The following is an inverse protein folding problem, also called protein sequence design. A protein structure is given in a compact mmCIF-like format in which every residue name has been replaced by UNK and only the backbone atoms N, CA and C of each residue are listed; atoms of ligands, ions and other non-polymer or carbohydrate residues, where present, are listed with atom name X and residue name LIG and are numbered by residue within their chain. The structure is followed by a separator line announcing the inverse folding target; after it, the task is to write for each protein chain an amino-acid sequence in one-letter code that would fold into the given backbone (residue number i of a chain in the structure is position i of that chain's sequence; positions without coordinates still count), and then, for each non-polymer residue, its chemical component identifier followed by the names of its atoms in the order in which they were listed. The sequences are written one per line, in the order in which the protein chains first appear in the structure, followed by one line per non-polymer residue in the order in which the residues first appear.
data_IF_439336143489
#
_entry.id   IF_439336143489
#
_cell.length_a   1.000
_cell.length_b   1.000
_cell.length_c   1.000
_cell.angle_alpha   90.00
_cell.angle_beta   90.00
_cell.angle_gamma   90.00
#
_symmetry.space_group_name_H-M   'P 1'
#
loop_
_entity.id
_entity.type
_entity.pdbx_description
1 polymer ?
#
# COMPACT_ATOMS: atom_id res chain seq x y z
N UNK A 1 5.51 30.62 -1.66
CA UNK A 1 6.72 31.08 -0.43
C UNK A 1 7.55 29.74 -0.51
N UNK A 2 9.15 29.85 -1.02
CA UNK A 2 10.11 29.02 -0.52
C UNK A 2 9.71 28.12 1.23
N UNK A 3 9.36 27.37 1.31
CA UNK A 3 9.90 26.52 2.83
C UNK A 3 10.96 26.75 2.68
N UNK A 4 10.98 27.29 4.34
CA UNK A 4 12.64 27.70 5.04
C UNK A 4 13.43 26.46 5.45
N UNK A 5 12.86 25.83 5.73
CA UNK A 5 13.52 24.13 5.92
C UNK A 5 14.23 23.45 4.42
N UNK A 6 13.92 23.72 3.12
CA UNK A 6 14.33 23.90 2.07
C UNK A 6 15.48 23.83 1.85
N UNK A 7 16.79 23.17 1.16
CA UNK A 7 17.70 23.31 0.72
C UNK A 7 17.73 22.90 -0.85
N UNK A 8 18.26 23.73 -1.56
CA UNK A 8 18.49 23.91 -3.19
C UNK A 8 19.48 22.35 -3.01
N UNK A 9 19.75 22.14 -4.60
CA UNK A 9 20.73 21.37 -4.65
C UNK A 9 22.29 22.29 -4.15
N UNK A 10 22.44 22.84 -4.69
CA UNK A 10 23.65 23.84 -4.82
C UNK A 10 23.83 23.98 -3.33
N UNK A 11 22.80 24.61 -2.48
CA UNK A 11 23.06 24.53 -1.36
C UNK A 11 23.17 23.17 -0.44
N UNK A 12 22.70 22.00 -0.75
CA UNK A 12 22.96 20.52 -0.19
C UNK A 12 24.28 20.30 -0.63
N UNK A 13 24.79 20.46 -1.19
CA UNK A 13 26.02 19.91 -1.93
C UNK A 13 27.48 20.69 -0.55
N UNK A 14 26.98 22.12 -0.60
CA UNK A 14 28.01 22.64 0.51
C UNK A 14 27.85 22.14 1.18
N UNK A 15 26.06 21.60 2.41
CA UNK A 15 25.71 21.29 3.72
C UNK A 15 26.77 19.73 3.49
N UNK A 16 26.62 19.33 2.46
CA UNK A 16 27.25 17.26 2.36
C UNK A 16 28.95 17.90 2.57
N UNK A 17 29.60 18.40 2.18
CA UNK A 17 31.09 18.91 1.86
C UNK A 17 31.23 19.02 3.63
N UNK A 18 30.55 19.96 3.96
CA UNK A 18 30.91 20.36 5.13
C UNK A 18 30.91 19.70 6.54
N UNK A 19 29.51 18.51 6.32
CA UNK A 19 29.39 17.11 7.19
C UNK A 19 30.52 16.30 6.74
N UNK A 20 31.01 16.25 5.83
CA UNK A 20 32.04 15.07 5.46
C UNK A 20 33.18 15.65 6.51
N UNK A 21 33.69 17.04 6.28
CA UNK A 21 35.09 17.45 6.20
C UNK A 21 35.40 17.53 8.04
N UNK A 22 33.72 18.06 8.40
CA UNK A 22 33.89 17.46 9.85
C UNK A 22 34.17 16.12 10.81
N UNK A 23 33.11 15.05 9.77
CA UNK A 23 33.65 13.80 10.07
C UNK A 23 34.80 13.65 10.17
N UNK A 24 35.36 13.91 8.50
CA UNK A 24 37.02 13.01 8.37
C UNK A 24 38.20 13.90 9.08
N UNK A 25 38.17 15.20 9.15
CA UNK A 25 39.03 16.19 9.60
C UNK A 25 39.24 16.60 10.89
N UNK A 26 37.73 16.64 11.64
CA UNK A 26 37.67 17.23 12.90
C UNK A 26 38.65 16.54 13.95
N UNK A 27 39.48 16.77 14.76
CA UNK A 27 39.78 16.57 15.89
C UNK A 27 39.32 16.24 17.02
N UNK A 28 37.85 16.79 17.00
CA UNK A 28 37.03 17.03 18.21
C UNK A 28 36.07 15.40 18.03
N UNK A 29 36.62 14.47 18.60
CA UNK A 29 35.87 13.05 18.41
C UNK A 29 34.03 13.52 18.41
N UNK A 30 33.72 14.27 19.68
CA UNK A 30 32.17 14.16 19.41
C UNK A 30 31.78 15.34 18.38
N UNK A 31 32.40 16.19 18.09
CA UNK A 31 31.45 16.67 16.93
C UNK A 31 31.51 16.13 15.53
N UNK A 32 32.79 15.67 15.33
CA UNK A 32 33.02 14.47 14.33
C UNK A 32 31.72 13.10 14.23
N UNK A 33 31.61 12.76 15.51
CA UNK A 33 29.96 12.23 15.69
C UNK A 33 28.87 12.86 15.88
N UNK A 34 29.26 14.30 15.98
CA UNK A 34 28.00 14.72 15.39
C UNK A 34 27.43 14.80 14.09
N UNK A 35 28.20 14.93 13.54
CA UNK A 35 28.71 15.46 11.78
C UNK A 35 27.76 14.06 11.23
N UNK A 36 28.74 12.82 11.70
CA UNK A 36 28.02 11.52 11.74
C UNK A 36 26.43 11.23 11.47
N UNK A 37 26.05 11.54 12.99
CA UNK A 37 24.38 11.88 13.31
C UNK A 37 23.52 12.93 12.35
N UNK A 38 24.27 14.02 12.03
CA UNK A 38 23.40 14.39 10.54
C UNK A 38 23.55 14.12 9.89
N UNK A 39 24.69 13.20 9.08
CA UNK A 39 24.89 12.16 7.77
C UNK A 39 23.68 11.47 7.88
N UNK A 40 23.44 10.41 8.69
CA UNK A 40 22.91 9.77 9.51
C UNK A 40 21.01 10.30 8.88
N UNK A 41 20.62 11.47 9.77
CA UNK A 41 19.59 12.50 9.85
C UNK A 41 19.35 12.27 8.33
N UNK A 42 20.01 13.38 7.47
CA UNK A 42 19.90 13.36 5.98
C UNK A 42 19.45 11.96 5.41
N UNK A 43 19.63 10.99 5.43
CA UNK A 43 19.58 10.01 5.09
C UNK A 43 18.49 9.13 5.07
N UNK A 44 18.00 9.06 6.48
CA UNK A 44 17.47 8.59 6.91
C UNK A 44 15.98 9.03 7.55
N UNK A 45 15.96 10.68 6.97
CA UNK A 45 14.71 11.56 7.62
C UNK A 45 14.66 11.45 9.20
N UNK A 46 15.17 10.89 10.17
CA UNK A 46 15.08 10.81 11.45
C UNK A 46 16.22 12.24 12.03
N UNK A 47 15.21 12.19 13.43
CA UNK A 47 16.29 13.54 13.85
C UNK A 47 17.94 12.75 13.85
N UNK A 48 18.75 13.33 13.75
CA UNK A 48 20.24 13.45 14.30
C UNK A 48 20.18 12.90 15.69
N UNK A 49 19.94 14.05 16.84
CA UNK A 49 19.40 12.95 18.30
C UNK A 49 19.37 11.91 18.14
N UNK A 50 18.44 10.60 17.88
CA UNK A 50 18.07 9.63 17.62
C UNK A 50 19.72 8.45 17.73
N UNK A 51 20.53 9.42 16.71
CA UNK A 51 21.32 8.39 16.32
C UNK A 51 22.93 8.16 17.45
N UNK A 52 22.44 8.85 18.73
CA UNK A 52 23.42 9.00 19.39
C UNK A 52 24.08 7.83 20.40
N UNK A 53 22.25 7.38 20.30
CA UNK A 53 22.20 5.83 20.92
C UNK A 53 22.10 4.65 19.78
N UNK A 54 23.21 4.18 19.43
CA UNK A 54 23.50 3.30 18.62
C UNK A 54 23.27 1.68 18.76
N UNK A 55 23.41 1.63 20.03
CA UNK A 55 23.32 0.13 20.88
C UNK A 55 21.23 -0.24 20.95
N UNK A 56 21.09 1.01 21.23
CA UNK A 56 19.14 1.06 21.42
C UNK A 56 18.94 0.91 19.91
N UNK A 57 19.12 1.11 18.76
CA UNK A 57 19.07 1.07 17.49
C UNK A 57 19.35 -0.41 16.85
N UNK A 58 20.25 -0.87 17.08
CA UNK A 58 20.83 -2.23 17.28
C UNK A 58 19.52 -3.23 17.85
N UNK A 59 19.63 -2.72 18.89
CA UNK A 59 18.43 -3.80 20.13
C UNK A 59 17.14 -3.76 19.38
N UNK A 60 16.72 -2.81 18.76
CA UNK A 60 14.96 -2.32 18.53
C UNK A 60 15.64 -2.99 17.05
N UNK A 61 16.74 -3.23 16.31
CA UNK A 61 16.63 -3.90 15.09
C UNK A 61 16.42 -2.44 13.75
N UNK A 62 16.34 -1.44 13.98
CA UNK A 62 16.33 -0.65 13.14
C UNK A 62 17.61 0.08 12.65
N UNK A 63 19.04 -0.25 13.20
CA UNK A 63 19.98 -0.72 12.52
C UNK A 63 20.27 -2.04 12.83
N UNK A 64 21.01 -2.77 11.82
CA UNK A 64 21.53 -4.34 11.88
C UNK A 64 23.22 -4.42 11.53
N UNK A 65 24.00 -4.82 12.17
CA UNK A 65 25.20 -4.99 11.84
C UNK A 65 25.08 -6.49 11.09
N UNK A 66 25.52 -6.26 9.68
CA UNK A 66 25.83 -7.44 8.87
C UNK A 66 26.91 -8.72 9.54
N UNK A 67 26.39 -10.21 9.62
CA UNK A 67 27.38 -11.02 10.26
C UNK A 67 28.94 -11.56 9.72
N UNK A 68 28.32 -11.03 8.44
CA UNK A 68 29.47 -11.86 7.19
C UNK A 68 30.38 -10.64 6.62
N UNK A 69 30.21 -9.07 7.03
CA UNK A 69 31.00 -7.98 5.88
C UNK A 69 31.09 -6.63 6.97
N UNK A 70 31.84 -5.77 7.22
CA UNK A 70 32.14 -4.43 7.65
C UNK A 70 30.89 -3.98 7.60
N UNK A 71 29.35 -3.91 7.32
CA UNK A 71 29.13 -2.81 7.28
C UNK A 71 27.39 -3.28 7.96
N UNK A 72 26.88 -1.44 7.86
CA UNK A 72 25.64 -1.43 8.88
C UNK A 72 24.60 -1.19 7.80
N UNK A 73 23.48 -1.75 7.97
CA UNK A 73 22.20 -1.74 7.64
C UNK A 73 21.29 -0.86 8.43
N UNK A 74 20.38 0.22 7.89
CA UNK A 74 19.27 0.82 7.99
C UNK A 74 18.11 0.16 7.60
N UNK A 75 17.03 -0.36 8.58
CA UNK A 75 15.84 -0.69 8.11
C UNK A 75 14.68 -0.22 8.32
N UNK A 76 13.96 0.43 7.26
CA UNK A 76 12.88 0.90 7.05
C UNK A 76 11.92 0.14 6.92
N UNK A 77 10.92 -0.26 8.06
CA UNK A 77 9.40 -1.25 8.47
C UNK A 77 8.58 0.05 8.82
N UNK A 78 7.48 0.23 7.49
CA UNK A 78 6.07 0.67 8.06
C UNK A 78 5.45 0.01 9.33
N UNK A 79 5.70 -1.01 9.75
CA UNK A 79 5.01 -1.98 10.74
C UNK A 79 3.63 -2.39 10.08
N UNK A 80 4.13 -3.42 9.05
CA UNK A 80 3.19 -3.85 8.50
C UNK A 80 2.47 -5.03 9.51
N UNK A 81 1.29 -5.19 9.38
CA UNK A 81 1.18 -6.82 9.66
C UNK A 81 1.16 -7.68 9.21
N UNK A 82 1.83 -8.52 10.52
CA UNK A 82 2.98 -10.01 9.91
C UNK A 82 2.08 -11.52 10.46
N UNK A 83 0.86 -11.07 10.82
CA UNK A 83 -0.32 -12.03 11.04
C UNK A 83 -0.88 -12.41 9.78
N UNK A 84 -0.38 -13.48 9.16
CA UNK A 84 -1.14 -14.04 8.08
C UNK A 84 -2.16 -15.56 8.64
N UNK A 85 -2.96 -15.55 7.90
CA UNK A 85 -3.88 -16.80 7.71
C UNK A 85 -4.47 -17.18 6.66
N UNK A 86 -5.05 -19.16 6.63
CA UNK A 86 -4.84 -19.29 5.32
C UNK A 86 -3.84 -19.61 4.54
N UNK A 87 -4.11 -19.48 2.90
CA UNK A 87 -3.33 -19.74 1.67
C UNK A 87 -2.64 -18.78 1.56
N UNK A 88 -3.21 -17.58 2.02
CA UNK A 88 -1.77 -16.44 2.36
C UNK A 88 -0.51 -16.41 2.99
N UNK A 89 -1.10 -17.38 4.02
CA UNK A 89 0.61 -17.60 5.07
C UNK A 89 1.33 -18.50 4.18
N UNK A 90 1.48 -19.07 3.72
CA UNK A 90 2.44 -20.20 2.10
C UNK A 90 3.27 -18.72 1.52
N UNK A 91 4.20 -19.57 1.84
CA UNK A 91 5.24 -18.33 0.99
C UNK A 91 4.84 -18.26 -0.15
N UNK A 92 4.74 -19.57 -1.32
CA UNK A 92 5.00 -19.02 -2.44
C UNK A 92 3.56 -18.65 -3.24
N UNK A 93 2.23 -18.18 -2.10
CA UNK A 93 1.43 -17.41 -2.51
C UNK A 93 0.95 -15.70 -2.33
N UNK A 94 2.19 -15.58 -1.61
CA UNK A 94 2.66 -14.34 -1.34
C UNK A 94 3.59 -13.18 -2.83
N UNK A 95 2.91 -12.50 -3.43
CA UNK A 95 3.04 -10.95 -4.35
C UNK A 95 4.54 -10.70 -3.68
N UNK A 96 4.31 -9.89 -2.16
CA UNK A 96 5.30 -8.83 -1.41
C UNK A 96 5.46 -9.91 -0.59
N UNK A 97 7.09 -10.54 -0.96
CA UNK A 97 7.94 -11.40 0.13
C UNK A 97 8.26 -10.73 1.19
N UNK A 98 8.60 -9.79 1.36
CA UNK A 98 9.83 -8.61 2.41
C UNK A 98 8.13 -7.87 3.03
N UNK A 99 8.64 -7.56 4.16
CA UNK A 99 8.08 -5.89 5.24
C UNK A 99 9.05 -5.13 5.03
N UNK A 100 10.28 -5.35 5.03
CA UNK A 100 11.23 -4.36 5.23
C UNK A 100 12.05 -4.02 4.26
N UNK A 101 12.37 -2.62 4.16
CA UNK A 101 13.73 -2.65 2.64
C UNK A 101 14.66 -2.08 3.68
N UNK A 102 16.13 -2.18 3.39
CA UNK A 102 17.05 -2.06 3.95
C UNK A 102 17.93 -1.49 3.03
N UNK A 103 19.22 0.15 3.25
CA UNK A 103 20.28 0.21 3.08
C UNK A 103 21.36 0.10 3.47
N UNK A 104 22.73 -0.03 2.67
CA UNK A 104 23.85 -0.13 4.33
C UNK A 104 23.87 1.43 3.93
N UNK A 105 24.20 1.69 5.45
CA UNK A 105 25.34 2.97 5.78
C UNK A 105 26.95 2.94 5.61
N UNK A 106 27.77 3.97 5.49
CA UNK A 106 28.92 3.63 5.71
C UNK A 106 29.39 3.43 7.16
N UNK A 107 30.20 2.19 7.41
CA UNK A 107 30.95 1.69 8.48
C UNK A 107 31.43 3.00 9.35
N UNK A 108 32.03 3.65 8.66
CA UNK A 108 32.79 4.99 9.43
C UNK A 108 31.82 5.54 10.32
N UNK A 109 30.31 6.03 9.72
CA UNK A 109 29.54 6.80 10.23
C UNK A 109 28.85 6.27 11.54
N UNK A 110 28.97 5.38 11.50
CA UNK A 110 28.27 3.98 13.06
C UNK A 110 29.41 3.73 13.80
N UNK A 111 30.38 3.98 13.53
CA UNK A 111 31.57 3.25 14.28
C UNK A 111 32.17 4.74 14.99
N UNK A 112 32.38 5.54 14.45
CA UNK A 112 32.48 7.11 15.02
C UNK A 112 31.58 7.12 15.88
N UNK A 113 30.78 7.31 15.69
CA UNK A 113 29.27 7.45 17.18
C UNK A 113 29.51 6.60 18.12
N UNK A 114 29.79 5.42 17.91
CA UNK A 114 29.93 4.43 18.99
C UNK A 114 31.15 4.94 19.57
N UNK A 115 32.39 5.32 19.26
CA UNK A 115 33.40 5.46 19.83
C UNK A 115 33.48 6.39 20.83
N UNK A 116 32.84 7.46 20.05
CA UNK A 116 32.25 8.68 20.88
C UNK A 116 31.75 8.96 21.94
N UNK A 117 30.93 7.90 21.88
CA UNK A 117 30.09 7.42 23.02
C UNK A 117 28.96 8.47 23.33
N UNK A 118 28.09 9.59 22.48
CA UNK A 118 27.42 10.03 22.49
C UNK A 118 26.55 10.16 23.28
N UNK A 119 25.60 10.60 24.78
CA UNK A 119 24.87 10.42 25.84
C UNK A 119 24.27 12.15 25.93
N UNK A 120 22.79 12.25 26.20
CA UNK A 120 22.22 13.64 26.90
C UNK A 120 22.17 14.80 25.66
N UNK A 121 22.38 14.63 24.60
CA UNK A 121 22.49 15.19 23.83
C UNK A 121 21.42 16.21 22.87
N UNK A 122 20.82 17.06 22.95
CA UNK A 122 19.37 17.85 22.80
C UNK A 122 19.76 18.38 21.28
N UNK A 123 18.28 18.63 20.45
CA UNK A 123 18.55 19.28 19.50
C UNK A 123 19.66 20.55 19.52
N UNK A 124 19.19 21.44 20.45
CA UNK A 124 20.02 22.69 20.67
C UNK A 124 21.58 22.23 20.61
N UNK A 125 22.67 21.49 20.92
CA UNK A 125 23.58 21.03 21.26
C UNK A 125 24.04 20.71 19.81
N UNK A 126 23.36 20.41 19.11
CA UNK A 126 23.57 19.76 17.36
C UNK A 126 23.45 21.19 16.89
N UNK A 127 22.35 21.64 17.00
CA UNK A 127 22.04 23.45 16.21
C UNK A 127 23.11 24.18 16.45
N UNK A 128 23.82 24.19 18.09
CA UNK A 128 25.18 25.06 18.09
C UNK A 128 26.68 24.24 17.18
N UNK A 129 27.01 23.43 17.09
CA UNK A 129 27.63 22.80 16.56
C UNK A 129 27.44 22.95 14.64
N UNK A 130 26.21 22.80 14.18
CA UNK A 130 26.09 23.37 13.17
C UNK A 130 26.04 24.85 12.76
N UNK A 131 25.30 25.96 13.79
CA UNK A 131 26.00 27.15 13.88
C UNK A 131 27.20 27.39 14.09
N UNK A 132 28.32 26.72 14.32
CA UNK A 132 29.42 27.09 14.33
C UNK A 132 30.73 26.64 12.69
N UNK A 133 29.33 25.69 12.33
CA UNK A 133 30.71 24.98 11.12
C UNK A 133 30.06 25.17 9.49
N UNK A 134 28.89 26.23 10.06
CA UNK A 134 28.38 27.28 8.65
C UNK A 134 28.78 28.35 8.59
N UNK A 135 28.66 29.19 10.26
CA UNK A 135 29.35 30.42 10.14
C UNK A 135 29.69 31.32 9.31
N UNK A 136 31.33 30.94 9.21
CA UNK A 136 32.36 31.34 7.91
C UNK A 136 31.97 30.98 6.53
N UNK A 137 30.77 30.25 6.63
CA UNK A 137 30.36 30.23 5.01
C UNK A 137 29.49 30.86 5.25
N UNK A 138 29.23 31.92 5.41
CA UNK A 138 27.99 32.85 5.58
C UNK A 138 26.52 31.50 4.86
N UNK A 139 26.70 30.85 5.71
CA UNK A 139 25.25 30.30 5.26
C UNK A 139 24.67 30.52 6.85
N UNK A 140 22.98 30.72 6.40
CA UNK A 140 22.00 30.78 7.26
C UNK A 140 22.01 29.32 8.15
N UNK A 141 21.27 29.66 9.24
CA UNK A 141 21.26 28.87 10.70
C UNK A 141 21.07 27.18 9.66
N UNK A 142 21.03 26.58 9.89
CA UNK A 142 20.69 25.09 9.37
C UNK A 142 20.24 24.24 10.80
N UNK A 143 19.55 24.05 11.29
CA UNK A 143 18.40 22.98 12.21
C UNK A 143 18.83 21.80 12.24
N UNK A 144 18.46 21.03 13.20
CA UNK A 144 18.29 19.61 12.68
C UNK A 144 16.70 19.04 12.45
N UNK A 145 15.91 20.25 12.32
CA UNK A 145 14.75 19.83 11.58
C UNK A 145 15.04 19.95 10.17
N UNK A 146 15.68 20.86 9.85
CA UNK A 146 16.03 20.98 8.35
C UNK A 146 17.02 19.74 7.79
N UNK A 147 17.73 19.60 8.61
CA UNK A 147 18.78 18.28 7.96
C UNK A 147 17.83 17.12 7.76
N UNK A 148 16.80 16.64 8.74
CA UNK A 148 15.65 15.62 8.73
C UNK A 148 15.23 15.62 7.73
N UNK A 149 14.00 16.90 7.42
CA UNK A 149 13.33 16.92 6.35
C UNK A 149 13.77 16.96 5.23
N UNK A 150 15.17 17.11 4.86
CA UNK A 150 15.52 16.60 3.00
C UNK A 150 15.02 15.71 2.38
N UNK A 151 15.03 14.73 2.70
CA UNK A 151 15.19 13.43 2.55
C UNK A 151 13.18 13.65 2.09
N UNK A 152 12.51 13.65 2.64
CA UNK A 152 10.89 14.24 2.50
C UNK A 152 10.95 15.29 1.44
N UNK A 153 11.52 16.41 1.39
CA UNK A 153 11.55 17.27 0.57
C UNK A 153 11.23 17.27 -0.89
N UNK A 154 13.10 16.41 -0.78
CA UNK A 154 13.67 16.29 -1.96
C UNK A 154 12.81 14.39 -3.07
N UNK A 155 12.44 13.58 -1.57
CA UNK A 155 11.38 12.69 -2.87
C UNK A 155 10.43 13.00 -2.86
N UNK A 156 9.82 14.23 -2.58
CA UNK A 156 8.80 14.91 -3.29
C UNK A 156 8.49 15.28 -4.45
N UNK A 157 9.84 15.63 -4.42
CA UNK A 157 10.63 16.04 -6.09
C UNK A 157 10.71 14.56 -7.16
N UNK A 158 11.31 13.60 -6.54
CA UNK A 158 11.81 12.61 -7.55
C UNK A 158 10.69 11.71 -7.62
N UNK A 159 9.63 10.76 -6.40
CA UNK A 159 8.81 9.96 -6.71
C UNK A 159 7.83 10.58 -8.02
N UNK A 160 7.05 9.56 -8.01
CA UNK A 160 5.88 9.67 -9.07
C UNK A 160 4.54 9.72 -8.10
N UNK A 161 4.98 8.99 -7.13
CA UNK A 161 3.74 8.64 -5.81
C UNK A 161 3.75 9.09 -4.91
N UNK A 162 2.76 9.31 -3.99
CA UNK A 162 2.90 9.46 -2.42
C UNK A 162 3.48 8.22 -1.57
N UNK A 163 3.02 6.98 -2.07
CA UNK A 163 2.71 6.22 -0.81
C UNK A 163 4.71 5.16 -1.15
N UNK A 164 4.76 5.30 -2.78
CA UNK A 164 6.17 5.48 -2.57
C UNK A 164 7.31 6.16 -1.53
N UNK A 165 7.19 7.63 -1.93
CA UNK A 165 7.42 8.58 -0.71
C UNK A 165 7.55 8.20 0.45
N UNK A 166 6.13 7.70 0.98
CA UNK A 166 5.93 7.51 2.45
C UNK A 166 6.34 6.90 3.25
N UNK A 167 6.68 5.37 2.33
CA UNK A 167 7.60 4.18 2.39
C UNK A 167 9.01 4.51 2.93
N UNK A 168 9.31 5.07 1.57
CA UNK A 168 10.73 5.33 1.77
C UNK A 168 11.62 6.53 3.21
N UNK A 169 10.65 7.36 3.36
CA UNK A 169 10.91 8.28 5.18
C UNK A 169 10.45 7.34 5.92
N UNK A 170 9.91 5.91 6.05
CA UNK A 170 10.05 5.43 7.30
C UNK A 170 8.22 5.65 7.92
N UNK A 171 6.91 6.13 7.15
CA UNK A 171 6.10 6.64 7.95
C UNK A 171 5.52 4.89 7.90
N UNK A 172 4.84 4.94 9.38
CA UNK A 172 3.89 4.01 9.63
C UNK A 172 2.85 3.68 9.05
N UNK A 173 2.15 2.92 9.34
CA UNK A 173 0.86 2.46 9.05
C UNK A 173 -0.54 3.12 9.34
N UNK A 174 0.05 3.13 10.70
CA UNK A 174 -0.73 4.26 11.96
C UNK A 174 -1.03 5.79 10.89
N UNK A 175 0.19 6.47 10.86
CA UNK A 175 -0.13 8.03 10.21
C UNK A 175 -0.18 7.67 8.77
N UNK A 176 0.07 6.83 7.58
CA UNK A 176 -0.09 6.48 6.56
C UNK A 176 -1.61 5.19 6.33
N UNK A 177 -2.53 5.55 6.42
CA UNK A 177 -2.86 3.75 6.30
C UNK A 177 -2.89 2.90 4.57
N UNK A 178 -2.85 3.68 4.10
CA UNK A 178 -2.22 3.24 2.84
C UNK A 178 -1.23 2.10 2.76
N UNK A 179 -0.39 2.50 3.21
CA UNK A 179 0.90 1.63 3.35
C UNK A 179 0.70 -0.06 3.99
N UNK A 180 -0.40 -0.03 4.55
CA UNK A 180 -1.37 -1.56 4.95
C UNK A 180 -1.53 -2.01 3.62
N UNK A 181 -1.71 -1.41 2.36
CA UNK A 181 -2.24 -2.58 1.50
C UNK A 181 -1.29 -2.62 0.35
N UNK A 182 -0.56 -1.44 0.23
CA UNK A 182 0.56 -0.95 -0.80
C UNK A 182 1.71 -2.25 -0.52
N UNK A 183 2.01 -2.64 -2.17
CA UNK A 183 3.78 -3.19 -2.35
C UNK A 183 4.58 -2.48 -3.54
N UNK A 184 6.19 -2.66 -3.00
CA UNK A 184 6.97 -1.98 -4.06
C UNK A 184 8.05 -2.75 -4.43
N UNK A 185 8.35 -3.32 -5.70
CA UNK A 185 9.58 -3.33 -6.40
C UNK A 185 11.00 -2.78 -5.80
N UNK A 186 12.04 -3.85 -5.49
CA UNK A 186 12.95 -3.67 -4.55
C UNK A 186 13.95 -2.63 -5.49
N UNK A 187 13.64 -2.97 -7.24
CA UNK A 187 13.83 -1.98 -8.06
C UNK A 187 13.72 -0.39 -8.04
N UNK A 188 12.00 -0.36 -8.10
CA UNK A 188 11.72 0.98 -7.83
C UNK A 188 12.59 1.80 -6.60
N UNK A 189 11.91 1.18 -5.31
CA UNK A 189 13.00 1.42 -4.45
C UNK A 189 14.20 2.47 -4.37
N UNK A 190 15.20 0.89 -4.98
CA UNK A 190 16.50 1.21 -5.09
C UNK A 190 16.67 2.87 -6.23
N UNK A 191 15.61 2.64 -7.32
CA UNK A 191 16.41 4.12 -8.45
C UNK A 191 15.93 5.12 -7.74
N UNK A 192 14.55 4.99 -6.83
CA UNK A 192 14.23 6.35 -6.15
C UNK A 192 15.32 7.02 -5.51
N UNK A 193 15.66 6.03 -4.68
CA UNK A 193 16.64 6.70 -3.21
C UNK A 193 17.66 6.56 -3.88
N UNK A 194 17.93 5.89 -4.94
CA UNK A 194 19.69 6.29 -5.54
C UNK A 194 19.23 7.74 -6.27
N UNK A 195 18.74 8.21 -7.06
CA UNK A 195 18.07 9.66 -7.74
C UNK A 195 18.62 10.58 -6.59
N UNK A 196 17.74 10.18 -5.34
CA UNK A 196 18.14 10.97 -3.40
C UNK A 196 19.71 10.77 -3.45
N UNK A 197 20.02 10.07 -3.34
CA UNK A 197 21.70 9.85 -3.15
C UNK A 197 21.96 10.76 -3.91
N UNK A 198 21.98 10.40 -5.33
CA UNK A 198 23.09 11.14 -6.37
C UNK A 198 22.72 12.33 -6.28
N UNK A 199 21.87 13.53 -5.58
CA UNK A 199 21.76 14.92 -5.78
C UNK A 199 22.92 15.29 -4.62
N UNK A 200 23.26 14.39 -3.92
CA UNK A 200 24.14 14.86 -2.34
C UNK A 200 25.86 14.01 -2.87
N UNK A 201 25.87 13.04 -4.13
CA UNK A 201 27.53 12.57 -4.28
C UNK A 201 27.42 12.85 -5.86
N UNK A 202 27.43 13.83 -6.99
CA UNK A 202 27.32 13.81 -8.24
C UNK A 202 28.50 13.37 -8.99
N UNK A 203 29.39 13.03 -8.60
CA UNK A 203 30.56 12.11 -9.06
C UNK A 203 30.65 10.58 -8.84
N UNK A 204 30.07 9.64 -9.44
CA UNK A 204 30.46 8.02 -9.11
C UNK A 204 32.22 7.68 -9.05
N UNK A 205 32.83 8.95 -9.35
CA UNK A 205 34.31 8.71 -9.67
C UNK A 205 35.17 9.81 -8.72
N UNK A 206 34.85 10.75 -8.18
CA UNK A 206 35.57 11.95 -7.32
C UNK A 206 34.63 11.75 -5.57
N UNK A 207 33.81 10.84 -5.35
CA UNK A 207 33.56 10.48 -3.51
C UNK A 207 33.77 8.88 -3.90
N UNK A 208 34.78 8.74 -2.68
CA UNK A 208 35.06 7.40 -2.39
C UNK A 208 33.23 6.93 -2.08
N UNK A 209 33.62 5.41 -2.92
CA UNK A 209 31.79 4.76 -2.93
C UNK A 209 31.69 4.61 -1.49
N UNK A 210 32.78 4.47 -0.24
CA UNK A 210 32.52 4.69 1.07
C UNK A 210 31.84 5.03 2.01
N UNK A 211 31.81 6.25 1.31
CA UNK A 211 31.49 7.53 2.05
C UNK A 211 29.59 8.01 1.56
N UNK A 212 29.26 7.22 1.07
CA UNK A 212 27.71 7.33 0.59
C UNK A 212 27.36 6.06 0.99
N UNK A 213 25.77 5.92 1.29
CA UNK A 213 24.44 5.07 1.46
C UNK A 213 25.09 4.05 0.20
N UNK A 214 24.52 2.84 0.09
CA UNK A 214 24.20 1.73 -0.74
C UNK A 214 23.42 0.78 -0.68
N UNK A 215 22.96 0.08 -1.93
CA UNK A 215 21.60 -0.91 -1.78
C UNK A 215 23.16 -2.20 -1.55
N UNK A 216 22.59 -3.34 -0.79
CA UNK A 216 22.46 -4.63 -0.77
C UNK A 216 21.99 -5.81 -1.47
N UNK A 217 20.51 -5.20 -1.73
CA UNK A 217 19.20 -5.82 -2.25
C UNK A 217 19.53 -5.56 -3.74
N UNK A 218 20.24 -6.67 -4.65
CA UNK A 218 20.38 -7.00 -6.16
C UNK A 218 19.29 -7.60 -6.87
N UNK A 219 18.09 -7.79 -6.10
CA UNK A 219 16.94 -8.88 -6.89
C UNK A 219 15.97 -7.99 -7.17
N UNK A 220 16.20 -8.09 -8.86
CA UNK A 220 15.41 -6.92 -9.06
C UNK A 220 13.70 -7.08 -9.30
N UNK A 221 13.29 -8.23 -8.93
CA UNK A 221 12.19 -9.39 -8.67
C UNK A 221 11.77 -9.40 -7.51
N UNK A 222 12.24 -9.05 -6.25
CA UNK A 222 11.82 -8.72 -5.07
C UNK A 222 10.96 -7.82 -4.66
N UNK A 223 10.50 -8.40 -3.87
CA UNK A 223 9.32 -7.12 -3.05
C UNK A 223 9.22 -7.06 -1.67
N UNK A 224 9.00 -5.74 -1.63
CA UNK A 224 8.10 -5.73 0.14
C UNK A 224 7.02 -4.98 0.02
N UNK A 225 6.13 -4.83 0.86
CA UNK A 225 4.94 -4.25 1.38
C UNK A 225 4.38 -5.19 2.04
N UNK A 226 2.97 -5.00 1.99
CA UNK A 226 2.09 -5.61 2.66
C UNK A 226 1.96 -7.08 2.13
N UNK A 227 2.18 -8.17 2.94
CA UNK A 227 2.23 -9.94 2.44
C UNK A 227 0.63 -10.51 2.26
N UNK A 228 0.02 -9.80 2.37
CA UNK A 228 -1.73 -10.21 2.02
C UNK A 228 -1.82 -10.16 0.65
N UNK A 229 -1.07 -10.06 -0.32
CA UNK A 229 -1.43 -9.84 -1.77
C UNK A 229 -1.03 -11.18 -2.12
N UNK A 230 -1.93 -11.66 -2.77
CA UNK A 230 -1.71 -12.91 -3.32
C UNK A 230 -0.75 -12.70 -5.04
N UNK A 231 0.09 -13.31 -5.28
CA UNK A 231 0.72 -13.49 -6.46
C UNK A 231 -0.48 -13.33 -7.74
N UNK A 232 -0.22 -12.77 -8.52
CA UNK A 232 -1.21 -12.53 -10.27
C UNK A 232 -1.67 -13.55 -10.46
N UNK A 233 -0.97 -15.27 -10.61
CA UNK A 233 -1.37 -16.45 -11.12
C UNK A 233 -1.94 -17.37 -10.28
N UNK A 234 -2.11 -17.00 -8.98
CA UNK A 234 -2.67 -17.48 -8.20
C UNK A 234 -3.91 -16.88 -8.21
N UNK A 235 -3.85 -15.74 -7.88
CA UNK A 235 -5.47 -14.66 -8.08
C UNK A 235 -6.21 -15.14 -9.46
N UNK A 236 -5.33 -15.32 -10.53
CA UNK A 236 -5.91 -15.41 -11.85
C UNK A 236 -6.27 -17.20 -11.54
N UNK A 237 -5.57 -18.25 -11.44
CA UNK A 237 -6.21 -19.45 -11.27
C UNK A 237 -7.49 -19.83 -10.47
N UNK A 238 -7.25 -18.84 -9.17
CA UNK A 238 -8.58 -19.07 -8.24
C UNK A 238 -9.77 -18.83 -8.95
N UNK A 239 -9.60 -17.45 -9.44
CA UNK A 239 -11.04 -17.05 -10.22
C UNK A 239 -11.43 -17.68 -11.38
N UNK A 240 -10.23 -18.05 -12.26
CA UNK A 240 -11.03 -18.88 -13.23
C UNK A 240 -11.46 -20.14 -13.00
N UNK A 241 -11.03 -20.76 -11.62
CA UNK A 241 -11.98 -22.54 -11.51
C UNK A 241 -12.86 -22.07 -10.49
N UNK A 242 -13.33 -21.05 -9.83
CA UNK A 242 -14.43 -20.57 -9.32
C UNK A 242 -15.57 -20.40 -10.53
N UNK A 243 -15.06 -19.57 -11.50
CA UNK A 243 -16.28 -19.03 -13.16
C UNK A 243 -16.33 -20.60 -13.74
N UNK A 244 -15.34 -21.36 -13.52
CA UNK A 244 -16.13 -22.69 -14.25
C UNK A 244 -16.45 -23.69 -13.36
N UNK A 245 -16.63 -23.58 -12.12
CA UNK A 245 -17.42 -24.33 -11.16
C UNK A 245 -19.03 -23.98 -10.68
N UNK A 246 -18.58 -22.38 -10.64
CA UNK A 246 -20.18 -21.28 -11.07
C UNK A 246 -20.92 -21.74 -12.39
N UNK A 247 -20.27 -21.66 -13.49
CA UNK A 247 -21.05 -21.74 -14.81
C UNK A 247 -21.62 -23.90 -14.65
N UNK A 248 -20.93 -24.45 -14.18
CA UNK A 248 -21.21 -25.90 -14.07
C UNK A 248 -22.66 -26.01 -13.54
N UNK A 249 -22.26 -25.36 -11.95
CA UNK A 249 -23.44 -25.32 -11.21
C UNK A 249 -24.96 -24.75 -11.51
N UNK A 250 -24.68 -23.66 -12.38
CA UNK A 250 -26.20 -22.81 -13.15
C UNK A 250 -26.21 -23.77 -14.17
N UNK A 251 -25.97 -24.96 -14.77
CA UNK A 251 -25.79 -25.70 -15.76
C UNK A 251 -26.75 -27.02 -15.74
N UNK A 252 -26.39 -27.43 -14.55
CA UNK A 252 -26.46 -28.76 -14.02
C UNK A 252 -28.02 -28.46 -13.57
N UNK A 253 -28.91 -29.75 -13.21
CA UNK A 253 -29.88 -29.93 -12.43
C UNK A 253 -29.67 -29.92 -11.15
N UNK A 254 -28.96 -28.89 -10.67
CA UNK A 254 -28.99 -28.40 -9.22
C UNK A 254 -30.14 -27.96 -8.52
N UNK A 255 -29.97 -28.14 -6.85
CA UNK A 255 -30.91 -26.95 -6.34
C UNK A 255 -30.99 -25.44 -6.30
N UNK A 256 -31.84 -24.73 -6.47
CA UNK A 256 -32.33 -23.45 -7.13
C UNK A 256 -31.24 -22.77 -5.51
N UNK A 257 -31.18 -23.61 -4.43
CA UNK A 257 -30.06 -22.46 -3.40
C UNK A 257 -28.96 -22.43 -3.54
N UNK A 258 -28.11 -23.72 -4.21
CA UNK A 258 -26.86 -24.14 -4.92
C UNK A 258 -26.51 -22.92 -5.93
N UNK A 259 -27.44 -22.82 -6.82
CA UNK A 259 -27.37 -21.92 -8.09
C UNK A 259 -26.86 -20.31 -7.77
N UNK A 260 -28.44 -20.38 -6.79
CA UNK A 260 -28.36 -18.70 -6.06
C UNK A 260 -27.06 -18.18 -5.34
N UNK A 261 -26.53 -19.73 -4.28
CA UNK A 261 -24.89 -19.19 -3.52
C UNK A 261 -24.00 -18.88 -4.24
N UNK A 262 -24.00 -20.04 -5.22
CA UNK A 262 -23.08 -19.73 -6.27
C UNK A 262 -22.44 -18.65 -7.14
N UNK A 263 -23.96 -18.02 -7.77
CA UNK A 263 -24.04 -16.64 -8.32
C UNK A 263 -23.39 -15.81 -7.51
N UNK A 264 -24.27 -15.68 -6.34
CA UNK A 264 -23.75 -14.66 -5.22
C UNK A 264 -22.49 -14.50 -5.14
N UNK A 265 -21.77 -15.43 -4.89
CA UNK A 265 -20.32 -15.45 -4.42
C UNK A 265 -19.78 -15.42 -6.06
N UNK A 266 -19.74 -15.37 -6.82
CA UNK A 266 -19.39 -14.69 -8.21
C UNK A 266 -19.50 -13.79 -8.54
N UNK A 267 -20.86 -12.89 -8.13
CA UNK A 267 -21.47 -11.39 -8.06
C UNK A 267 -19.83 -10.30 -7.19
N UNK A 268 -20.24 -11.16 -5.76
CA UNK A 268 -19.17 -10.89 -4.92
C UNK A 268 -17.61 -10.61 -5.24
N UNK A 269 -16.91 -11.29 -5.70
CA UNK A 269 -15.90 -11.05 -6.56
C UNK A 269 -15.49 -10.07 -7.35
N UNK A 270 -16.95 -10.06 -8.41
CA UNK A 270 -16.13 -8.85 -9.24
C UNK A 270 -16.59 -7.93 -8.74
N UNK A 271 -17.62 -7.65 -7.93
CA UNK A 271 -17.86 -6.17 -7.39
C UNK A 271 -16.28 -5.50 -6.88
N UNK A 272 -15.95 -6.77 -5.44
CA UNK A 272 -14.90 -6.40 -4.80
C UNK A 272 -13.09 -6.14 -5.69
N UNK A 273 -13.51 -6.83 -6.98
CA UNK A 273 -12.53 -6.41 -7.60
C UNK A 273 -12.80 -4.96 -8.62
N UNK A 274 -13.95 -4.81 -8.69
CA UNK A 274 -14.05 -3.59 -9.70
C UNK A 274 -14.19 -2.53 -9.15
N UNK A 275 -14.33 -2.34 -7.88
CA UNK A 275 -14.65 -1.20 -7.02
C UNK A 275 -12.95 -0.86 -6.13
N UNK A 276 -12.22 -2.17 -5.85
CA UNK A 276 -11.29 -2.27 -4.77
C UNK A 276 -12.21 -1.48 -2.79
N UNK A 277 -13.42 -2.20 -2.94
CA UNK A 277 -13.86 -2.06 -2.26
C UNK A 277 -13.23 -3.38 -0.49
N UNK A 278 -13.94 -3.08 0.43
CA UNK A 278 -13.85 -4.22 2.01
C UNK A 278 -14.47 -4.89 1.56
N UNK A 279 -14.41 -6.25 1.89
CA UNK A 279 -15.61 -6.96 2.05
C UNK A 279 -16.35 -7.23 3.80
N UNK A 280 -17.09 -5.93 3.36
CA UNK A 280 -17.99 -5.19 4.76
C UNK A 280 -19.41 -5.42 4.23
N UNK A 281 -20.21 -5.60 5.06
CA UNK A 281 -22.00 -6.33 4.48
C UNK A 281 -22.10 -5.11 3.40
N UNK A 282 -21.79 -3.89 3.55
CA UNK A 282 -22.52 -3.45 2.27
C UNK A 282 -21.55 -2.44 0.81
N UNK A 283 -20.60 -3.21 1.23
CA UNK A 283 -19.69 -2.35 0.10
C UNK A 283 -19.66 -2.71 -1.68
N UNK A 284 -20.18 -4.37 -1.66
CA UNK A 284 -20.62 -5.16 -2.87
C UNK A 284 -21.43 -5.06 -3.40
N UNK A 285 -22.94 -5.10 -2.77
CA UNK A 285 -24.24 -5.40 -2.71
C UNK A 285 -25.23 -4.85 -2.65
N UNK A 286 -25.59 -3.69 -2.70
CA UNK A 286 -26.69 -2.79 -2.24
C UNK A 286 -26.90 -2.21 -3.97
N UNK A 287 -28.07 -2.98 -4.41
CA UNK A 287 -28.78 -2.29 -5.79
C UNK A 287 -28.66 -1.48 -5.61
N UNK A 288 -29.31 -0.30 -4.45
CA UNK A 288 -29.86 1.02 -4.52
C UNK A 288 -28.53 1.73 -4.76
N UNK A 289 -27.35 1.35 -4.39
CA UNK A 289 -26.22 2.18 -5.07
C UNK A 289 -25.76 2.08 -6.16
N UNK A 290 -25.65 1.08 -7.03
CA UNK A 290 -25.56 0.74 -7.96
C UNK A 290 -26.40 2.03 -9.17
N UNK A 291 -25.80 2.65 -9.72
CA UNK A 291 -26.48 3.54 -10.53
C UNK A 291 -26.26 2.87 -12.15
N UNK A 292 -26.78 2.26 -13.06
CA UNK A 292 -26.16 1.68 -14.52
C UNK A 292 -26.46 2.69 -15.56
N UNK A 293 -27.16 3.45 -15.25
CA UNK A 293 -27.06 4.73 -16.52
C UNK A 293 -25.81 5.45 -16.58
N UNK A 294 -25.62 5.72 -15.33
CA UNK A 294 -24.40 6.66 -15.32
C UNK A 294 -22.84 5.61 -15.48
N UNK A 295 -23.15 4.16 -14.64
CA UNK A 295 -22.11 3.28 -14.39
C UNK A 295 -21.61 3.44 -13.18
N UNK A 296 -22.17 4.25 -12.10
CA UNK A 296 -21.45 4.52 -10.91
C UNK A 296 -22.36 3.53 -9.71
N UNK A 297 -21.30 3.22 -8.92
CA UNK A 297 -21.50 2.54 -7.28
C UNK A 297 -20.96 3.43 -6.50
N UNK A 298 -21.98 3.76 -5.45
CA UNK A 298 -21.71 4.53 -4.51
C UNK A 298 -21.20 3.84 -3.24
N UNK A 299 -19.84 3.44 -2.99
CA UNK A 299 -19.66 2.64 -1.65
C UNK A 299 -19.52 3.28 -0.21
N UNK A 300 -19.87 2.24 1.07
CA UNK A 300 -19.70 3.05 2.27
C UNK A 300 -18.94 1.90 3.07
N UNK A 301 -17.28 1.94 2.39
CA UNK A 301 -16.24 1.46 3.15
C UNK A 301 -16.47 0.96 4.95
N UNK A 302 -17.15 1.95 5.42
CA UNK A 302 -17.43 2.10 7.14
C UNK A 302 -18.78 2.99 7.53
N UNK A 303 -19.32 1.93 8.18
CA UNK A 303 -20.48 2.22 8.82
C UNK A 303 -20.34 3.34 10.70
N UNK A 304 -19.10 4.26 10.10
CA UNK A 304 -18.98 5.01 11.31
C UNK A 304 -18.86 6.86 11.70
N UNK A 305 -19.38 7.26 12.22
CA UNK A 305 -19.90 8.51 12.62
C UNK A 305 -18.81 9.57 12.26
N UNK A 306 -17.36 9.20 11.81
CA UNK A 306 -16.43 9.68 11.98
C UNK A 306 -16.18 9.64 10.08
N UNK A 307 -16.94 8.74 9.44
CA UNK A 307 -16.74 9.15 7.96
C UNK A 307 -18.41 9.21 7.26
N UNK A 308 -19.19 10.03 7.04
CA UNK A 308 -20.25 9.96 6.81
C UNK A 308 -20.53 9.83 5.24
N UNK A 309 -19.62 9.99 4.97
CA UNK A 309 -19.42 10.07 3.10
C UNK A 309 -19.10 8.78 2.94
N UNK A 310 -19.18 8.29 1.60
CA UNK A 310 -18.98 7.06 0.82
C UNK A 310 -18.01 7.64 -0.62
N UNK A 311 -18.00 7.27 -1.17
CA UNK A 311 -16.91 7.02 -2.61
C UNK A 311 -17.69 6.69 -3.87
N UNK A 312 -17.42 7.16 -5.04
CA UNK A 312 -18.13 6.93 -6.24
C UNK A 312 -17.29 6.31 -6.54
N UNK A 313 -17.61 4.84 -7.11
CA UNK A 313 -16.93 4.22 -7.93
C UNK A 313 -17.17 4.02 -9.40
N UNK A 314 -16.53 4.28 -10.48
CA UNK A 314 -17.07 3.94 -11.70
C UNK A 314 -17.33 2.01 -11.98
N UNK A 315 -17.81 1.80 -12.61
CA UNK A 315 -18.40 0.24 -13.11
C UNK A 315 -17.79 0.02 -14.50
N UNK A 316 -17.55 -1.06 -14.78
CA UNK A 316 -16.67 -1.64 -16.39
C UNK A 316 -17.99 -2.42 -16.47
N UNK A 317 -18.25 -2.49 -18.22
CA UNK A 317 -19.62 -2.71 -18.74
C UNK A 317 -19.51 -4.66 -18.31
N UNK A 318 -18.35 -5.30 -18.16
CA UNK A 318 -18.58 -6.06 -17.73
C UNK A 318 -19.09 -7.15 -16.32
N UNK A 319 -19.03 -5.99 -15.50
CA UNK A 319 -20.01 -6.54 -14.46
C UNK A 319 -21.28 -5.21 -13.79
N UNK A 320 -21.05 -4.32 -15.26
CA UNK A 320 -23.05 -4.18 -15.43
C UNK A 320 -23.16 -5.43 -15.68
N UNK A 321 -23.04 -5.82 -16.89
CA UNK A 321 -23.50 -7.09 -17.76
C UNK A 321 -23.73 -8.32 -16.76
N UNK A 322 -23.00 -8.41 -15.92
CA UNK A 322 -22.90 -9.92 -14.51
C UNK A 322 -23.87 -9.30 -13.90
N UNK A 323 -24.32 -8.38 -13.57
CA UNK A 323 -25.03 -7.50 -12.52
C UNK A 323 -26.71 -7.58 -13.06
N UNK A 324 -26.74 -7.12 -14.46
CA UNK A 324 -27.94 -7.53 -14.75
C UNK A 324 -28.64 -9.12 -15.09
N UNK A 325 -28.02 -10.08 -15.32
CA UNK A 325 -27.72 -11.43 -15.42
C UNK A 325 -27.99 -11.91 -14.03
N UNK A 326 -27.79 -11.63 -12.91
CA UNK A 326 -27.71 -11.89 -11.81
C UNK A 326 -29.72 -11.28 -11.59
N UNK A 327 -29.59 -9.79 -11.82
CA UNK A 327 -30.86 -9.48 -11.51
C UNK A 327 -32.38 -10.59 -12.59
N UNK A 328 -31.93 -10.64 -13.53
CA UNK A 328 -32.50 -11.89 -14.22
C UNK A 328 -32.55 -13.20 -13.80
N UNK A 329 -32.10 -13.17 -13.21
CA UNK A 329 -31.73 -15.07 -12.76
C UNK A 329 -32.89 -14.96 -11.29
N UNK A 330 -31.88 -13.50 -10.27
CA UNK A 330 -33.03 -13.50 -9.24
C UNK A 330 -34.50 -13.95 -9.57
N UNK A 331 -34.85 -12.47 -10.56
CA UNK A 331 -36.36 -12.35 -10.56
C UNK A 331 -36.98 -13.54 -11.21
N UNK A 332 -36.47 -14.42 -11.78
CA UNK A 332 -37.07 -16.20 -12.22
C UNK A 332 -37.13 -16.52 -11.29
N UNK A 333 -36.40 -16.67 -10.09
CA UNK A 333 -36.79 -18.00 -9.00
C UNK A 333 -37.72 -17.70 -8.20
N UNK A 334 -38.13 -18.85 -7.94
CA UNK A 334 -39.70 -18.93 -7.21
C UNK A 334 -38.99 -18.91 -5.74
N UNK A 335 -39.60 -17.86 -4.80
CA UNK A 335 -39.02 -17.43 -3.30
C UNK A 335 -39.69 -19.05 -2.58
N UNK A 336 -40.77 -19.23 -2.74
CA UNK A 336 -41.26 -20.52 -1.95
C UNK A 336 -40.65 -21.54 -2.16
N UNK A 337 -39.82 -21.84 -3.58
CA UNK A 337 -38.72 -23.28 -3.91
C UNK A 337 -37.63 -22.77 -3.09
N UNK A 338 -37.53 -21.67 -3.36
CA UNK A 338 -35.83 -21.18 -2.43
C UNK A 338 -35.82 -21.24 -1.09
N UNK A 339 -37.26 -21.11 -0.27
CA UNK A 339 -37.51 -20.88 1.04
C UNK A 339 -37.35 -22.48 1.51
N UNK A 340 -37.63 -23.40 0.46
CA UNK A 340 -38.39 -24.57 1.11
C UNK A 340 -36.58 -25.67 0.72
N UNK A 341 -35.82 -25.03 0.66
CA UNK A 341 -34.74 -26.02 -0.46
C UNK A 341 -33.57 -25.78 0.63
N UNK A 342 -32.94 -24.76 1.41
CA UNK A 342 -32.01 -24.73 2.46
C UNK A 342 -31.99 -24.05 3.44
N UNK A 343 -31.07 -24.98 4.58
CA UNK A 343 -31.04 -24.31 5.88
C UNK A 343 -29.92 -23.11 5.93
N UNK A 344 -28.97 -23.31 4.96
CA UNK A 344 -28.37 -21.64 4.71
C UNK A 344 -28.69 -21.08 3.31
N UNK A 345 -29.24 -19.70 3.28
CA UNK A 345 -28.90 -19.18 1.81
C UNK A 345 -28.18 -17.93 1.76
N UNK A 346 -26.84 -17.63 1.12
CA UNK A 346 -26.21 -16.94 1.48
C UNK A 346 -26.61 -15.77 0.31
N UNK A 347 -27.12 -14.86 0.74
CA UNK A 347 -27.51 -13.52 0.03
C UNK A 347 -26.64 -12.36 -0.14
N UNK A 348 -26.60 -11.56 -1.25
CA UNK A 348 -26.14 -10.52 -1.81
C UNK A 348 -27.08 -9.86 -0.92
N UNK A 349 -26.73 -8.98 0.12
CA UNK A 349 -27.58 -8.04 1.12
C UNK A 349 -29.04 -7.42 0.61
N UNK A 350 -29.31 -6.85 -0.73
CA UNK A 350 -29.82 -5.98 -1.12
C UNK A 350 -30.09 -6.62 -2.74
N UNK A 351 -30.12 -7.35 -3.09
CA UNK A 351 -30.69 -7.46 -4.45
C UNK A 351 -32.61 -8.01 -4.40
N UNK A 352 -33.20 -6.99 -3.92
CA UNK A 352 -34.82 -6.91 -4.00
C UNK A 352 -35.38 -6.54 -2.57
N UNK A 353 -35.65 -5.79 -2.16
CA UNK A 353 -36.45 -5.45 -1.07
C UNK A 353 -37.94 -5.57 -1.48
N UNK A 354 -38.48 -6.70 -1.47
CA UNK A 354 -39.62 -6.39 -2.57
C UNK A 354 -40.69 -8.09 -1.55
N UNK A 355 -42.30 -7.67 -0.99
CA UNK A 355 -43.24 -8.53 -0.92
C UNK A 355 -42.75 -9.87 -0.87
N UNK A 356 -42.32 -10.46 -1.93
CA UNK A 356 -42.42 -12.08 -2.20
C UNK A 356 -41.11 -12.74 -1.40
N UNK A 357 -40.23 -12.15 -0.76
CA UNK A 357 -39.60 -12.57 0.30
C UNK A 357 -39.37 -12.48 1.59
N UNK A 358 -40.44 -11.67 1.99
CA UNK A 358 -40.87 -11.21 3.65
C UNK A 358 -41.26 -12.37 4.22
N UNK A 359 -41.15 -13.97 4.16
CA UNK A 359 -41.47 -15.11 4.47
C UNK A 359 -40.54 -15.51 5.45
N UNK A 360 -39.28 -15.23 4.80
CA UNK A 360 -38.24 -15.66 5.44
C UNK A 360 -36.96 -14.88 5.55
N UNK A 361 -36.14 -14.97 6.84
CA UNK A 361 -34.92 -14.51 6.89
C UNK A 361 -33.55 -14.08 5.95
N UNK A 362 -33.06 -13.12 5.22
CA UNK A 362 -31.95 -13.80 4.27
C UNK A 362 -31.18 -12.97 5.56
N UNK A 363 -30.20 -13.47 5.64
CA UNK A 363 -28.71 -13.02 6.22
C UNK A 363 -27.75 -12.72 5.01
N UNK A 364 -27.19 -11.41 5.31
CA UNK A 364 -26.39 -10.15 4.15
C UNK A 364 -24.89 -11.38 3.99
N UNK A 365 -24.38 -11.42 2.79
CA UNK A 365 -23.62 -12.21 2.43
C UNK A 365 -22.41 -11.50 3.05
N UNK A 366 -21.82 -12.05 4.09
CA UNK A 366 -20.39 -11.59 4.53
C UNK A 366 -19.57 -12.66 4.12
N UNK A 367 -17.78 -11.85 4.70
CA UNK A 367 -16.88 -12.85 4.21
C UNK A 367 -16.97 -14.07 4.65
N UNK A 368 -17.22 -14.64 5.91
CA UNK A 368 -17.60 -15.84 6.71
C UNK A 368 -18.54 -16.57 6.14
N UNK A 369 -19.61 -16.09 5.31
CA UNK A 369 -20.35 -17.16 4.40
C UNK A 369 -20.13 -17.29 2.80
N UNK A 370 -18.63 -16.53 2.46
CA UNK A 370 -18.21 -16.47 1.41
C UNK A 370 -16.99 -17.99 1.75
N UNK A 371 -16.33 -17.75 2.65
CA UNK A 371 -15.25 -18.66 3.33
C UNK A 371 -15.76 -20.07 3.82
N UNK A 372 -17.12 -20.27 4.23
CA UNK A 372 -18.01 -21.46 4.43
C UNK A 372 -18.24 -22.38 3.06
N UNK A 373 -18.76 -21.41 2.10
CA UNK A 373 -18.85 -21.76 0.75
C UNK A 373 -17.64 -22.29 -0.05
N UNK A 374 -17.01 -21.93 -0.12
CA UNK A 374 -15.79 -22.00 -0.42
C UNK A 374 -15.05 -23.49 -0.20
N UNK A 375 -14.70 -23.24 1.56
CA UNK A 375 -14.55 -24.69 1.68
C UNK A 375 -15.32 -25.61 1.67
N UNK A 376 -16.56 -25.48 1.34
CA UNK A 376 -17.47 -26.35 0.85
C UNK A 376 -17.20 -27.23 -0.26
N UNK A 377 -16.98 -26.27 -1.19
CA UNK A 377 -16.73 -26.84 -2.93
C UNK A 377 -16.17 -26.78 -3.24
N UNK A 378 -15.02 -25.82 -2.71
CA UNK A 378 -13.49 -25.88 -2.97
C UNK A 378 -12.69 -25.90 -2.19
N UNK A 379 -12.91 -27.33 -1.35
CA UNK A 379 -11.37 -27.23 -0.52
C UNK A 379 -9.94 -27.51 -0.76
N UNK A 380 -10.03 -27.41 -2.14
CA UNK A 380 -8.53 -27.03 -2.72
C UNK A 380 -8.16 -25.61 -2.03
N UNK A 381 -9.19 -24.88 -1.84
CA UNK A 381 -8.76 -23.04 -1.81
C UNK A 381 -9.34 -23.02 -0.02
N UNK A 382 -8.04 -23.64 0.97
CA UNK A 382 -8.01 -23.25 1.94
C UNK A 382 -8.39 -21.73 2.92
N UNK A 383 -8.72 -21.42 3.87
CA UNK A 383 -9.21 -19.99 4.36
C UNK A 383 -8.92 -18.93 3.30
N UNK A 384 -9.49 -18.02 2.83
CA UNK A 384 -9.27 -16.70 1.93
C UNK A 384 -9.26 -15.82 3.56
N UNK A 385 -7.80 -14.71 3.16
CA UNK A 385 -7.78 -13.99 3.79
C UNK A 385 -8.49 -12.79 3.82
N UNK A 386 -9.09 -11.96 5.39
CA UNK A 386 -10.01 -10.59 4.96
C UNK A 386 -9.00 -9.89 4.36
N UNK A 387 -9.80 -9.01 3.02
CA UNK A 387 -9.55 -7.85 2.06
C UNK A 387 -8.35 -8.49 1.16
N UNK A 388 -8.24 -9.73 0.65
CA UNK A 388 -7.20 -10.24 -0.17
C UNK A 388 -7.00 -9.31 -1.44
N UNK A 389 -8.54 -9.20 -1.39
CA UNK A 389 -9.18 -8.66 -3.25
C UNK A 389 -8.51 -7.26 -2.92
N UNK A 390 -8.85 -6.67 -1.89
CA UNK A 390 -8.74 -4.93 -1.65
C UNK A 390 -6.58 -4.78 -2.03
N UNK A 391 -6.31 -5.46 -1.16
CA UNK A 391 -4.97 -5.85 -1.46
C UNK A 391 -4.48 -5.93 -2.87
N UNK A 392 -5.24 -7.15 -3.61
CA UNK A 392 -4.79 -7.48 -4.75
C UNK A 392 -4.36 -6.24 -5.50
N UNK A 393 -6.14 -5.76 -6.05
CA UNK A 393 -6.22 -4.35 -6.66
C UNK A 393 -5.29 -3.55 -6.65
N UNK A 394 -4.88 -2.80 -5.00
CA UNK A 394 -3.95 -2.12 -4.85
C UNK A 394 -2.68 -2.38 -5.12
N UNK A 395 -2.25 -3.41 -5.56
CA UNK A 395 -1.32 -3.70 -6.52
C UNK A 395 -0.72 -4.26 -7.75
N UNK A 396 -2.39 -4.52 -8.34
CA UNK A 396 -1.67 -5.04 -9.79
C UNK A 396 -2.57 -3.78 -10.73
N UNK A 397 -3.37 -2.81 -10.26
CA UNK A 397 -4.16 -1.69 -10.92
C UNK A 397 -3.12 -0.72 -10.82
N UNK A 398 -2.91 0.04 -12.33
CA UNK A 398 -2.27 0.90 -12.47
C UNK A 398 -2.75 2.06 -12.90
N UNK A 399 -2.84 2.86 -11.86
CA UNK A 399 -3.59 4.18 -11.90
C UNK A 399 -2.62 5.28 -11.79
N UNK A 400 -2.96 6.09 -11.68
CA UNK A 400 -2.35 7.88 -10.91
C UNK A 400 -2.77 7.60 -9.81
N UNK A 401 -1.81 7.98 -8.93
CA UNK A 401 -1.81 7.85 -7.86
C UNK A 401 -2.72 8.93 -7.00
N UNK A 402 -2.64 10.34 -7.06
CA UNK A 402 -4.41 10.85 -7.01
C UNK A 402 -5.73 10.30 -7.10
N UNK A 403 -6.00 9.95 -8.65
CA UNK A 403 -6.60 9.17 -8.49
C UNK A 403 -7.27 7.82 -8.01
N UNK A 404 -5.99 7.21 -7.68
CA UNK A 404 -6.20 5.86 -7.15
C UNK A 404 -6.26 6.40 -4.96
N UNK A 405 -5.87 7.51 -4.81
CA UNK A 405 -6.33 7.61 -3.03
C UNK A 405 -8.16 8.27 -3.26
N UNK A 406 -8.16 9.03 -4.36
CA UNK A 406 -9.61 9.42 -4.22
C UNK A 406 -10.67 8.32 -4.16
N UNK A 407 -10.15 7.51 -5.32
CA UNK A 407 -10.85 5.80 -5.24
C UNK A 407 -10.68 4.50 -4.05
N UNK A 408 -9.69 5.15 -3.15
CA UNK A 408 -9.51 4.19 -1.97
C UNK A 408 -10.57 4.75 -0.76
N UNK A 409 -10.29 6.33 -0.74
CA UNK A 409 -10.96 6.76 0.74
C UNK A 409 -10.27 6.73 1.47
N UNK A 410 -8.86 6.55 1.61
CA UNK A 410 -8.23 6.23 2.60
C UNK A 410 -7.36 7.19 3.59
N UNK A 411 -7.45 8.78 3.24
CA UNK A 411 -6.93 9.78 3.33
C UNK A 411 -7.90 11.08 3.87
N UNK A 412 -7.45 11.76 4.59
CA UNK A 412 -8.12 13.18 5.16
C UNK A 412 -8.84 14.08 4.25
N UNK A 413 -10.23 14.35 4.60
CA UNK A 413 -11.16 15.53 3.98
C UNK A 413 -10.70 16.25 2.60
N UNK A 414 -9.04 16.77 2.94
CA UNK A 414 -8.90 17.36 1.90
C UNK A 414 -7.93 16.99 0.59
N UNK A 415 -7.63 15.49 0.86
CA UNK A 415 -7.08 14.84 0.10
C UNK A 415 -7.89 14.21 -0.96
N UNK A 416 -9.10 13.88 -0.56
CA UNK A 416 -9.87 13.16 -1.18
C UNK A 416 -10.08 14.17 -2.65
N UNK A 417 -10.21 13.11 -3.86
CA UNK A 417 -10.65 13.76 -5.16
C UNK A 417 -12.39 14.36 -4.87
N UNK A 418 -12.83 16.21 -5.89
CA UNK A 418 -14.00 16.46 -5.75
C UNK A 418 -13.47 17.76 -4.70
N UNK A 419 -12.59 17.51 -3.77
CA UNK A 419 -12.59 18.59 -2.61
C UNK A 419 -12.92 19.83 -3.56
N UNK A 420 -12.70 20.86 -2.63
CA UNK A 420 -12.87 22.57 -3.55
C UNK A 420 -11.65 23.13 -3.75
N UNK A 421 -10.58 22.42 -3.51
CA UNK A 421 -9.75 22.55 -4.41
C UNK A 421 -8.71 21.29 -5.18
N UNK A 422 -9.73 20.45 -5.33
CA UNK A 422 -9.12 19.09 -6.19
C UNK A 422 -9.32 19.50 -7.55
N UNK A 423 -8.27 19.74 -8.39
CA UNK A 423 -8.13 19.48 -10.11
C UNK A 423 -8.66 18.26 -10.58
N UNK A 424 -8.76 17.30 -9.91
CA UNK A 424 -9.49 16.10 -10.36
C UNK A 424 -10.85 15.76 -11.18
N UNK A 425 -10.19 15.74 -12.32
CA UNK A 425 -11.71 15.63 -13.28
C UNK A 425 -12.60 14.25 -13.27
N UNK A 426 -14.53 14.99 -13.21
CA UNK A 426 -14.90 13.41 -13.07
C UNK A 426 -14.62 12.57 -13.88
N UNK A 427 -14.79 13.27 -15.47
CA UNK A 427 -14.51 11.92 -16.25
C UNK A 427 -13.21 11.53 -16.76
N UNK A 428 -12.10 12.35 -16.49
CA UNK A 428 -10.49 11.32 -16.26
C UNK A 428 -10.83 10.22 -15.36
N UNK A 429 -11.07 11.06 -14.06
CA UNK A 429 -11.46 9.29 -12.88
C UNK A 429 -11.88 8.30 -12.88
N UNK A 430 -13.47 8.76 -13.96
CA UNK A 430 -14.38 7.55 -14.67
C UNK A 430 -13.16 6.44 -15.89
N UNK A 431 -12.82 7.05 -16.52
CA UNK A 431 -11.90 6.58 -17.51
C UNK A 431 -10.52 5.69 -17.38
N UNK A 432 -10.40 6.47 -16.33
CA UNK A 432 -8.79 6.17 -16.25
C UNK A 432 -9.50 4.73 -15.09
N UNK A 433 -9.87 4.45 -14.22
CA UNK A 433 -10.63 3.66 -13.31
C UNK A 433 -11.26 2.53 -14.47
N UNK A 434 -12.06 2.62 -15.39
CA UNK A 434 -12.68 1.92 -15.91
C UNK A 434 -11.84 1.42 -16.74
N UNK A 435 -10.85 2.01 -17.64
CA UNK A 435 -9.84 1.34 -18.47
C UNK A 435 -8.51 0.73 -17.64
N UNK A 436 -8.11 0.79 -16.78
CA UNK A 436 -7.32 -0.02 -15.93
C UNK A 436 -8.23 -1.19 -15.14
N UNK A 437 -8.93 -1.26 -14.25
CA UNK A 437 -10.24 -1.87 -14.09
C UNK A 437 -10.51 -3.32 -15.64
N UNK A 438 -10.95 -3.01 -16.25
CA UNK A 438 -11.42 -3.74 -18.04
C UNK A 438 -9.92 -4.27 -18.11
N UNK A 439 -8.84 -3.93 -18.15
CA UNK A 439 -7.66 -3.95 -18.87
C UNK A 439 -6.91 -5.38 -17.28
N UNK A 440 -7.14 -5.19 -15.89
CA UNK A 440 -7.01 -6.27 -14.76
C UNK A 440 -8.19 -7.12 -15.41
N UNK A 441 -9.61 -7.25 -15.64
CA UNK A 441 -10.40 -8.17 -15.86
C UNK A 441 -9.98 -9.46 -16.93
N UNK A 442 -9.02 -8.29 -18.15
CA UNK A 442 -8.69 -9.16 -19.03
C UNK A 442 -7.67 -10.44 -19.15
N UNK A 443 -6.53 -9.42 -18.11
CA UNK A 443 -5.89 -10.19 -17.77
C UNK A 443 -5.55 -11.57 -16.86
N UNK A 444 -6.83 -11.42 -15.94
CA UNK A 444 -7.25 -12.15 -15.25
C UNK A 444 -7.76 -13.13 -15.95
N UNK A 445 -8.50 -12.90 -17.30
CA UNK A 445 -9.46 -13.97 -17.81
C UNK A 445 -10.82 -13.82 -17.73
N UNK A 446 -11.01 -13.23 -16.97
CA UNK A 446 -12.66 -13.36 -16.12
C UNK A 446 -13.56 -13.33 -17.72
N UNK A 447 -14.65 -14.51 -17.47
CA UNK A 447 -15.80 -14.23 -18.34
C UNK A 447 -16.88 -14.72 -17.64
N UNK A 448 -17.89 -14.01 -18.41
CA UNK A 448 -19.47 -14.13 -18.05
C UNK A 448 -19.85 -15.37 -17.76
N UNK A 449 -20.32 -15.67 -16.73
CA UNK A 449 -20.91 -17.30 -15.93
C UNK A 449 -22.07 -17.44 -17.30
N UNK A 450 -22.81 -16.11 -17.90
CA UNK A 450 -24.38 -16.67 -18.45
C UNK A 450 -23.81 -16.58 -19.75
N UNK A 451 -23.06 -15.67 -20.17
CA UNK A 451 -22.10 -16.24 -21.65
C UNK A 451 -21.70 -17.56 -21.93
N UNK A 452 -21.37 -18.25 -21.04
CA UNK A 452 -21.06 -19.30 -21.06
C UNK A 452 -21.92 -20.86 -20.78
N UNK A 453 -22.69 -19.95 -19.71
CA UNK A 453 -24.09 -20.90 -19.67
C UNK A 453 -25.22 -21.27 -20.35
#
# INVERSE_FOLDING_TARGET
MSNIYYLDIPLLKIVNQILLDQLHENKDIMESAKAACCLMSIFTGQSAVIFQDIDQLLKTKQLKRSSNRAYYLWIVDANLNKNLKGQIAKKDNKYNEHTTWAFQIPAMWIDRIREANLSNLTNTDFEKSLSEWFYHRRIGPISVTSIALQLSFHLNRICKDDLTKNFLIGRQVSHQPDLAYGGFSYKQLNEVYEKYIYLWFQNKNEVNVLDRPQFIQVEEQARVGSQRVWSFDKAKKFLNTLNLKVVQVLKEEQDIAEKFNAFSVWIWFCCLLSSGARPAIGASSIRENFDFITNIAYIHDKSSRSRPHGRYSPLIEFVVNELQHYDEFIKNINALELANTADHIYYLSYWKKGSEFMSFTLEPLTQKHIASYLSENFPEIDELYPNWTRHFVRNFLELPDAIFKSWYAHDQQNEIGFSKYSSLQPYTYMIEIQDAVNQLFKRLGLKSVVSQS
#
